data_IF_761951128016
#
_entry.id   IF_761951128016
#
_cell.length_a   1.000
_cell.length_b   1.000
_cell.length_c   1.000
_cell.angle_alpha   90.00
_cell.angle_beta   90.00
_cell.angle_gamma   90.00
#
_symmetry.space_group_name_H-M   'P 1'
#
loop_
_entity.id
_entity.type
_entity.pdbx_description
1 polymer ?
#
# COMPACT_ATOMS: atom_id res chain seq x y z
N UNK A 1 1.42 -19.03 -6.65
CA UNK A 1 1.32 -17.53 -6.55
C UNK A 1 1.56 -16.92 -7.76
N UNK A 2 0.94 -15.63 -8.77
CA UNK A 2 0.85 -15.04 -9.26
C UNK A 2 2.10 -14.17 -9.15
N UNK A 3 3.17 -13.93 -9.86
CA UNK A 3 4.38 -12.53 -9.64
C UNK A 3 3.43 -10.93 -9.38
N UNK A 4 4.16 -10.49 -8.95
CA UNK A 4 3.16 -8.98 -8.68
C UNK A 4 3.16 -8.24 -10.84
N UNK A 5 4.06 -8.73 -11.06
CA UNK A 5 4.13 -8.80 -13.02
C UNK A 5 2.94 -9.40 -13.56
N UNK A 6 2.84 -10.56 -13.40
CA UNK A 6 1.63 -11.09 -14.30
C UNK A 6 0.43 -10.57 -13.60
N UNK A 7 -0.01 -9.65 -12.70
CA UNK A 7 -0.89 -9.03 -12.28
C UNK A 7 -0.83 -7.53 -13.32
N UNK A 8 0.10 -7.26 -14.34
CA UNK A 8 -0.53 -6.12 -15.02
C UNK A 8 -0.36 -6.79 -16.12
N UNK A 9 -1.86 -6.21 -17.09
CA UNK A 9 -2.20 -6.71 -17.75
C UNK A 9 -3.02 -5.65 -18.67
N UNK A 10 -2.58 -5.04 -19.75
CA UNK A 10 -3.50 -3.81 -20.79
C UNK A 10 -5.32 -4.93 -21.07
N UNK A 11 -5.63 -3.86 -20.42
CA UNK A 11 -7.25 -4.07 -20.72
C UNK A 11 -7.68 -4.40 -19.63
N UNK A 12 -6.87 -4.85 -18.48
CA UNK A 12 -7.23 -5.34 -16.96
C UNK A 12 -6.18 -4.62 -15.85
N UNK A 13 -6.93 -3.85 -15.45
CA UNK A 13 -6.57 -3.10 -14.85
C UNK A 13 -6.27 -3.55 -13.28
N UNK A 14 -5.14 -3.81 -12.63
CA UNK A 14 -5.17 -4.27 -11.19
C UNK A 14 -5.28 -3.17 -10.08
N UNK A 15 -6.77 -3.29 -9.44
CA UNK A 15 -7.15 -2.62 -8.50
C UNK A 15 -6.16 -3.45 -7.32
N UNK A 16 -5.04 -1.76 -6.93
CA UNK A 16 -4.12 -2.21 -5.56
C UNK A 16 -4.57 -1.32 -4.76
N UNK A 17 -5.13 -1.29 -3.48
CA UNK A 17 -5.45 -0.61 -2.79
C UNK A 17 -3.95 0.07 -2.09
N UNK A 18 -4.09 1.48 -1.25
CA UNK A 18 -3.14 1.25 -0.45
C UNK A 18 -2.96 1.64 0.51
N UNK A 19 -2.73 0.65 2.05
CA UNK A 19 -2.64 0.83 3.27
C UNK A 19 -1.74 1.33 3.97
N UNK A 20 -1.97 2.31 4.95
CA UNK A 20 -0.94 2.57 6.32
C UNK A 20 -0.52 2.60 7.28
N UNK A 21 -1.10 1.46 7.56
CA UNK A 21 -0.73 0.27 8.46
C UNK A 21 -0.86 -1.14 8.61
N UNK A 22 -0.34 -1.60 9.93
CA UNK A 22 -0.61 -3.27 9.65
C UNK A 22 -1.95 -3.67 9.30
N UNK A 23 -2.87 -2.50 10.42
CA UNK A 23 -4.54 -3.28 10.62
C UNK A 23 -5.32 -3.17 9.20
N UNK A 24 -5.02 -2.05 8.24
CA UNK A 24 -5.37 -2.15 7.05
C UNK A 24 -5.05 -2.52 5.73
N UNK A 25 -3.75 -3.04 6.51
CA UNK A 25 -3.10 -4.24 5.14
C UNK A 25 -3.73 -5.54 5.50
N UNK A 26 -3.70 -6.05 6.91
CA UNK A 26 -5.01 -7.02 7.05
C UNK A 26 -6.28 -7.28 6.61
N UNK A 27 -7.20 -6.08 6.78
CA UNK A 27 -8.29 -5.77 6.29
C UNK A 27 -8.40 -5.60 5.04
N UNK A 28 -7.61 -5.38 4.13
CA UNK A 28 -7.68 -5.45 2.59
C UNK A 28 -7.04 -6.84 1.96
N UNK A 29 -6.12 -7.70 3.08
CA UNK A 29 -6.06 -8.76 2.07
C UNK A 29 -7.22 -9.69 3.00
N UNK A 30 -7.72 -9.43 3.77
CA UNK A 30 -9.02 -10.27 4.13
C UNK A 30 -9.92 -9.72 2.77
N UNK A 31 -10.63 -8.49 2.36
CA UNK A 31 -11.42 -8.18 1.50
C UNK A 31 -10.84 -8.89 -0.22
N UNK A 32 -9.62 -9.49 -0.25
CA UNK A 32 -9.67 -10.16 -1.31
C UNK A 32 -8.69 -9.54 -2.84
N UNK A 33 -8.20 -8.43 -2.36
CA UNK A 33 -7.45 -7.67 -3.03
C UNK A 33 -5.66 -8.65 -3.90
N UNK A 34 -5.46 -8.50 -4.71
CA UNK A 34 -4.36 -9.43 -5.38
C UNK A 34 -2.99 -8.67 -5.00
N UNK A 35 -3.29 -7.41 -4.63
CA UNK A 35 -1.58 -7.10 -4.38
C UNK A 35 -1.94 -5.55 -3.61
N UNK A 36 -0.91 -5.11 -2.66
CA UNK A 36 -1.30 -4.02 -1.78
C UNK A 36 -0.04 -3.19 -2.38
N UNK A 37 0.03 -2.06 -1.84
CA UNK A 37 0.45 -0.98 -2.02
C UNK A 37 1.00 -0.19 -0.80
N UNK A 38 2.20 1.00 -0.17
CA UNK A 38 2.51 1.74 0.59
C UNK A 38 1.76 2.92 -0.30
N UNK A 39 1.48 3.61 1.10
CA UNK A 39 1.06 5.54 0.71
C UNK A 39 2.05 6.25 1.49
N UNK A 40 3.11 7.03 1.12
CA UNK A 40 3.78 7.60 2.07
C UNK A 40 3.27 9.07 2.56
N UNK A 41 1.86 9.71 1.76
CA UNK A 41 1.35 10.40 2.50
C UNK A 41 0.16 9.99 3.89
N UNK A 42 -0.27 8.78 3.67
CA UNK A 42 -1.07 8.19 4.74
C UNK A 42 -0.42 7.20 5.65
N UNK A 43 0.95 7.21 5.70
CA UNK A 43 1.83 7.00 6.56
C UNK A 43 2.37 8.09 7.17
N UNK A 44 2.77 9.42 6.67
CA UNK A 44 2.68 10.55 7.03
C UNK A 44 2.04 11.21 8.59
N UNK A 45 0.75 11.11 7.51
CA UNK A 45 0.00 11.39 8.42
C UNK A 45 -0.20 10.55 9.95
N UNK A 46 0.07 9.33 10.32
CA UNK A 46 0.45 8.61 11.03
C UNK A 46 1.41 8.73 12.53
N UNK A 47 2.15 9.90 11.69
CA UNK A 47 3.29 10.19 12.75
C UNK A 47 2.98 11.89 12.69
N UNK A 48 1.69 12.40 12.44
CA UNK A 48 1.64 13.88 12.19
C UNK A 48 2.13 14.99 11.30
N UNK A 49 2.73 14.24 10.33
CA UNK A 49 3.86 14.78 9.55
C UNK A 49 3.16 14.92 8.37
N UNK A 50 3.55 16.16 7.44
CA UNK A 50 2.61 16.27 6.01
C UNK A 50 3.36 14.91 5.18
N UNK A 51 3.37 14.82 3.65
CA UNK A 51 3.87 14.02 3.11
C UNK A 51 5.13 15.00 2.49
N UNK A 52 5.91 13.46 2.45
CA UNK A 52 7.74 14.01 2.04
C UNK A 52 8.53 14.42 3.47
N UNK A 53 7.75 14.45 4.50
CA UNK A 53 8.48 14.73 5.42
C UNK A 53 9.27 13.39 6.50
N UNK A 54 8.61 12.60 5.97
CA UNK A 54 9.46 10.95 6.41
C UNK A 54 10.14 10.81 6.03
N UNK A 55 11.86 10.20 6.37
CA UNK A 55 12.79 9.41 6.46
C UNK A 55 12.78 7.93 6.49
N UNK A 56 13.58 7.39 5.85
CA UNK A 56 14.01 6.05 5.97
C UNK A 56 13.78 5.59 7.15
N UNK A 57 14.47 6.45 8.34
CA UNK A 57 14.67 6.23 9.33
C UNK A 57 13.25 6.35 10.37
N UNK A 58 12.20 6.57 9.78
CA UNK A 58 11.05 6.78 10.74
C UNK A 58 9.91 5.34 9.99
N UNK A 59 10.18 4.68 9.07
CA UNK A 59 9.68 3.54 8.05
C UNK A 59 10.61 2.41 8.83
N UNK A 60 10.13 1.51 9.93
CA UNK A 60 10.69 0.92 10.84
C UNK A 60 9.77 -0.59 10.36
#
# INVERSE_FOLDING_TARGET
MRSFLALHVPGSPLLMPNPWDVGTARVLTELGFSALATTSSGFAATLGKLDGQVGRADAV
#
